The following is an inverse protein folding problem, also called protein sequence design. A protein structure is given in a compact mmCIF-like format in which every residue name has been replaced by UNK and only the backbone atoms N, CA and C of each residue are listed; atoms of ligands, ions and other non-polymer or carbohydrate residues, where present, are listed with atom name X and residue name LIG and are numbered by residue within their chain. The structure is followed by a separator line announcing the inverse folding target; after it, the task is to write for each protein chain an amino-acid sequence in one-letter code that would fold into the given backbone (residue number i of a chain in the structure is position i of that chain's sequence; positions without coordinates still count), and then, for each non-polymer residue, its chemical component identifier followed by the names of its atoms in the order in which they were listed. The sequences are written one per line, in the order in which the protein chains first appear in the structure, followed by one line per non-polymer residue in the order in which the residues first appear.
data_IF_997874396637
#
_entry.id   IF_997874396637
#
_cell.length_a   1.000
_cell.length_b   1.000
_cell.length_c   1.000
_cell.angle_alpha   90.00
_cell.angle_beta   90.00
_cell.angle_gamma   90.00
#
_symmetry.space_group_name_H-M   'P 1'
#
loop_
_entity.id
_entity.type
_entity.pdbx_description
1 polymer ?
#
# COMPACT_ATOMS: atom_id res chain seq x y z
N UNK A 1 21.44 -3.67 8.59
CA UNK A 1 21.70 -3.70 10.03
C UNK A 1 22.48 -2.59 10.68
N UNK A 2 22.31 -1.25 9.83
CA UNK A 2 22.95 -0.35 10.12
C UNK A 2 22.51 0.79 11.73
N UNK A 3 20.81 0.67 11.48
CA UNK A 3 20.23 1.29 12.07
C UNK A 3 18.90 0.83 13.35
N UNK A 4 19.51 -0.12 14.17
CA UNK A 4 18.38 -1.92 14.54
C UNK A 4 17.48 -1.03 15.36
N UNK A 5 18.04 -0.32 16.12
CA UNK A 5 17.11 0.03 17.32
C UNK A 5 16.00 1.59 16.65
N UNK A 6 16.17 2.38 15.60
CA UNK A 6 15.76 3.00 14.87
C UNK A 6 14.44 2.82 14.22
N UNK A 7 14.77 1.36 13.56
CA UNK A 7 13.11 1.03 12.87
C UNK A 7 11.95 0.92 13.82
N UNK A 8 12.55 0.52 15.27
CA UNK A 8 11.15 0.16 16.31
C UNK A 8 10.25 2.19 16.22
N UNK A 9 11.01 3.18 16.06
CA UNK A 9 10.35 4.28 15.94
C UNK A 9 9.29 4.21 14.76
N UNK A 10 9.16 3.38 14.23
CA UNK A 10 8.09 2.95 12.65
C UNK A 10 7.17 2.70 13.13
N UNK A 11 7.17 1.86 13.97
CA UNK A 11 6.56 0.63 14.77
C UNK A 11 5.80 1.34 16.06
N UNK A 12 6.06 2.01 16.29
CA UNK A 12 5.42 3.23 17.73
C UNK A 12 4.72 3.95 17.29
N UNK A 13 5.08 4.79 16.13
CA UNK A 13 4.32 5.30 15.40
C UNK A 13 3.67 4.76 14.43
N UNK A 14 3.80 3.82 13.83
CA UNK A 14 2.52 3.02 12.91
C UNK A 14 1.14 2.95 13.39
N UNK A 15 1.56 1.94 15.23
CA UNK A 15 0.65 1.56 15.87
C UNK A 15 -0.44 3.03 16.44
N UNK A 16 0.89 4.24 17.02
CA UNK A 16 -0.06 5.16 17.55
C UNK A 16 -1.34 5.81 16.25
N UNK A 17 -0.70 6.00 14.87
CA UNK A 17 -1.44 6.21 14.05
C UNK A 17 -2.81 5.64 13.67
N UNK A 18 -2.64 4.03 13.86
CA UNK A 18 -3.73 3.31 13.46
C UNK A 18 -4.62 3.21 14.76
N UNK A 19 -4.47 3.41 15.86
CA UNK A 19 -5.25 4.00 17.17
C UNK A 19 -6.19 5.10 16.75
N UNK A 20 -5.48 6.34 16.15
CA UNK A 20 -6.05 7.40 15.57
C UNK A 20 -6.83 7.27 14.41
N UNK A 21 -6.73 6.86 13.87
CA UNK A 21 -7.44 5.98 12.47
C UNK A 21 -8.85 5.53 13.05
N UNK A 22 -8.34 4.49 13.75
CA UNK A 22 -9.36 4.30 13.93
C UNK A 22 -10.86 4.51 14.79
N UNK A 23 -10.41 5.78 16.07
CA UNK A 23 -11.38 6.55 16.85
C UNK A 23 -11.72 7.66 16.92
N UNK A 24 -10.87 8.52 15.67
CA UNK A 24 -11.08 9.87 14.74
C UNK A 24 -11.69 9.64 13.80
N UNK A 25 -11.15 9.00 12.45
CA UNK A 25 -11.06 9.29 11.24
C UNK A 25 -12.18 8.15 10.70
N UNK A 26 -12.31 6.94 11.12
CA UNK A 26 -13.18 5.91 10.15
C UNK A 26 -14.59 6.41 11.01
N UNK A 27 -15.25 6.34 11.97
CA UNK A 27 -16.61 6.96 11.77
C UNK A 27 -16.83 8.06 11.35
N UNK A 28 -16.17 8.92 10.98
CA UNK A 28 -16.59 10.34 10.31
C UNK A 28 -16.55 9.24 8.59
N UNK A 29 -15.48 8.42 7.96
CA UNK A 29 -15.89 8.22 6.34
C UNK A 29 -17.12 7.33 6.30
N UNK A 30 -17.20 6.33 7.27
CA UNK A 30 -18.07 5.43 7.74
C UNK A 30 -19.73 6.24 7.36
N UNK A 31 -19.84 7.13 8.21
CA UNK A 31 -21.08 8.04 8.28
C UNK A 31 -21.31 8.66 7.09
N UNK A 32 -20.66 9.43 6.37
CA UNK A 32 -20.40 9.79 4.79
C UNK A 32 -20.52 8.91 4.07
N UNK A 33 -20.59 7.93 3.65
CA UNK A 33 -20.80 6.37 2.69
C UNK A 33 -19.61 7.11 1.61
N UNK A 34 -18.47 7.35 1.73
CA UNK A 34 -17.56 7.90 1.10
C UNK A 34 -17.41 6.72 0.67
N UNK A 35 -16.88 6.30 -1.00
CA UNK A 35 -16.13 5.38 -1.54
C UNK A 35 -15.00 5.66 -1.61
N UNK A 36 -14.00 7.03 -1.26
CA UNK A 36 -12.99 7.08 -1.72
C UNK A 36 -12.55 8.10 -0.54
N UNK A 37 -11.31 8.08 -0.12
CA UNK A 37 -10.76 9.78 0.65
C UNK A 37 -10.83 11.13 -0.09
N UNK A 38 -10.82 10.64 -1.70
CA UNK A 38 -10.42 12.08 -2.53
C UNK A 38 -12.01 12.69 -2.38
N UNK A 39 -13.14 12.17 -2.83
CA UNK A 39 -14.60 12.11 -2.33
C UNK A 39 -14.97 13.21 -1.22
N UNK A 40 -14.01 13.04 -0.07
CA UNK A 40 -14.20 14.10 0.86
C UNK A 40 -13.63 15.05 0.80
N UNK A 41 -12.54 15.53 -0.04
CA UNK A 41 -11.72 16.33 -0.69
C UNK A 41 -12.69 17.33 -1.50
N UNK A 42 -13.57 17.03 -2.20
CA UNK A 42 -14.32 17.38 -2.89
C UNK A 42 -15.95 17.87 -2.54
N UNK A 43 -16.60 17.10 -1.57
CA UNK A 43 -17.35 17.94 -0.24
C UNK A 43 -16.84 19.49 0.22
N UNK A 44 -15.39 18.76 1.07
CA UNK A 44 -14.81 20.19 1.95
C UNK A 44 -14.67 21.38 0.94
N UNK A 45 -14.03 21.27 -0.41
CA UNK A 45 -13.38 22.39 -1.08
C UNK A 45 -14.07 22.55 -2.32
N UNK A 46 -13.46 21.88 -3.55
CA UNK A 46 -13.96 21.50 -4.79
C UNK A 46 -13.70 19.93 -5.19
N UNK A 47 -14.02 20.23 -6.74
CA UNK A 47 -13.38 19.27 -7.65
C UNK A 47 -12.44 19.48 -7.99
N UNK A 48 -11.82 20.31 -8.40
CA UNK A 48 -10.22 20.72 -9.03
C UNK A 48 -9.61 19.91 -7.66
N UNK A 49 -9.44 20.30 -6.30
CA UNK A 49 -8.66 19.99 -5.39
C UNK A 49 -8.85 18.11 -5.61
N UNK A 50 -9.64 17.82 -5.87
CA UNK A 50 -9.77 16.23 -5.58
C UNK A 50 -9.11 15.94 -6.80
N UNK A 51 -8.94 16.16 -8.03
CA UNK A 51 -8.39 16.41 -9.43
C UNK A 51 -6.95 16.26 -9.23
N UNK A 52 -6.49 17.10 -8.51
CA UNK A 52 -5.00 17.46 -8.42
C UNK A 52 -4.67 16.67 -6.83
N UNK A 53 -5.51 16.07 -6.43
CA UNK A 53 -4.91 15.57 -5.06
C UNK A 53 -5.10 14.28 -5.42
N UNK A 54 -6.15 13.30 -6.42
CA UNK A 54 -5.82 12.29 -6.78
C UNK A 54 -4.57 12.03 -7.72
N UNK A 55 -4.39 13.26 -8.68
CA UNK A 55 -3.08 12.53 -9.44
C UNK A 55 -1.82 12.63 -8.89
N UNK A 56 -1.81 13.73 -7.99
CA UNK A 56 -0.30 13.58 -7.01
C UNK A 56 -0.42 12.20 -6.53
N UNK A 57 -1.37 11.84 -5.97
CA UNK A 57 -1.50 10.43 -5.47
C UNK A 57 -1.12 9.53 -6.15
N UNK A 58 -2.08 9.45 -7.46
CA UNK A 58 -1.39 8.61 -8.66
C UNK A 58 0.11 8.40 -8.99
N UNK A 59 0.66 9.68 -9.23
CA UNK A 59 2.23 9.91 -9.54
C UNK A 59 2.97 9.61 -8.57
N UNK A 60 2.70 9.76 -7.05
CA UNK A 60 3.56 9.10 -5.84
C UNK A 60 3.28 7.50 -5.95
N UNK A 61 2.15 6.96 -6.29
CA UNK A 61 1.86 5.48 -6.35
C UNK A 61 2.99 4.91 -7.86
N UNK A 62 3.08 5.60 -8.84
CA UNK A 62 3.66 5.14 -9.86
C UNK A 62 5.43 4.72 -9.62
N UNK A 63 5.68 6.24 -8.27
CA UNK A 63 6.93 5.97 -8.00
C UNK A 63 7.26 4.70 -7.00
N UNK A 64 6.13 4.67 -6.35
CA UNK A 64 6.94 4.11 -5.18
C UNK A 64 6.06 2.10 -5.22
N UNK A 65 5.79 1.63 -6.11
CA UNK A 65 5.12 0.45 -5.70
C UNK A 65 6.31 -0.14 -6.88
N UNK A 66 7.26 0.26 -7.79
CA UNK A 66 8.12 -0.57 -8.21
C UNK A 66 9.18 -1.04 -7.28
N UNK A 67 9.45 0.43 -6.32
CA UNK A 67 10.20 0.06 -5.06
C UNK A 67 9.89 -1.44 -4.16
N UNK A 68 8.65 -1.10 -3.96
CA UNK A 68 7.83 -2.13 -3.14
C UNK A 68 8.03 -3.57 -3.82
N UNK A 69 7.87 -3.83 -4.84
CA UNK A 69 7.92 -5.19 -5.44
C UNK A 69 9.20 -5.46 -6.03
N UNK A 70 10.07 -4.38 -5.66
CA UNK A 70 11.93 -4.66 -5.63
C UNK A 70 12.24 -5.36 -4.45
N UNK A 71 11.79 -5.29 -3.29
CA UNK A 71 12.29 -5.84 -1.95
C UNK A 71 11.81 -7.14 -2.28
N UNK A 72 10.58 -7.87 -2.54
CA UNK A 72 10.69 -9.40 -2.58
C UNK A 72 11.44 -9.53 -3.79
N UNK A 73 10.89 -9.41 -5.03
CA UNK A 73 12.26 -9.26 -5.80
C UNK A 73 13.49 -9.99 -5.15
N UNK A 74 14.45 -9.30 -4.70
CA UNK A 74 15.46 -9.22 -4.49
C UNK A 74 15.55 -10.18 -3.45
N UNK A 75 15.24 -10.51 -2.62
CA UNK A 75 15.02 -12.05 -1.21
C UNK A 75 14.51 -13.39 -2.27
N UNK A 76 14.15 -13.13 -3.35
CA UNK A 76 13.87 -14.65 -4.03
C UNK A 76 15.14 -14.25 -4.88
N UNK A 77 16.02 -13.56 -5.54
CA UNK A 77 17.33 -13.71 -6.22
C UNK A 77 18.13 -14.10 -5.56
N UNK A 78 18.25 -13.80 -4.10
CA UNK A 78 19.62 -14.01 -2.93
C UNK A 78 19.15 -16.25 -2.75
N UNK A 79 17.83 -16.36 -2.24
CA UNK A 79 17.49 -17.46 -2.20
C UNK A 79 17.37 -18.48 -3.68
N UNK A 80 17.23 -18.37 -4.81
CA UNK A 80 17.04 -18.87 -5.78
C UNK A 80 18.27 -18.94 -6.53
N UNK A 81 19.18 -18.15 -6.42
CA UNK A 81 20.38 -17.77 -7.10
C UNK A 81 20.35 -16.98 -8.74
N UNK A 82 19.09 -17.08 -9.14
CA UNK A 82 18.57 -16.51 -10.89
C UNK A 82 18.36 -14.98 -10.58
N UNK A 83 19.05 -14.73 -11.79
CA UNK A 83 19.00 -13.66 -12.39
C UNK A 83 17.24 -11.94 -11.78
N UNK A 84 17.85 -11.27 -11.25
CA UNK A 84 17.00 -10.60 -10.54
C UNK A 84 15.76 -9.44 -12.37
N UNK A 85 16.65 -9.54 -13.11
CA UNK A 85 16.28 -9.73 -14.38
C UNK A 85 14.72 -10.30 -15.00
N UNK A 86 15.23 -11.64 -15.06
CA UNK A 86 14.14 -12.78 -14.94
C UNK A 86 13.15 -12.62 -13.87
N UNK A 87 13.40 -12.41 -12.52
CA UNK A 87 12.57 -12.26 -11.74
C UNK A 87 11.51 -11.36 -11.36
N UNK A 88 11.73 -10.19 -11.65
CA UNK A 88 11.13 -8.67 -11.69
C UNK A 88 9.66 -9.18 -12.31
N UNK A 89 9.71 -9.35 -13.89
CA UNK A 89 8.39 -9.58 -14.86
C UNK A 89 7.31 -10.19 -14.13
N UNK A 90 8.53 -11.90 -13.94
CA UNK A 90 7.54 -13.10 -13.56
C UNK A 90 6.83 -12.44 -12.41
N UNK A 91 7.01 -11.69 -11.53
CA UNK A 91 6.48 -11.12 -10.02
C UNK A 91 5.55 -10.50 -10.45
N UNK A 92 5.53 -9.20 -11.24
CA UNK A 92 4.80 -8.34 -11.79
C UNK A 92 3.45 -8.51 -12.39
N UNK A 93 3.53 -9.91 -13.30
CA UNK A 93 2.63 -10.65 -13.90
C UNK A 93 1.61 -11.07 -12.85
N UNK A 94 2.55 -11.98 -12.15
CA UNK A 94 1.82 -12.63 -10.99
C UNK A 94 0.58 -11.98 -10.37
N UNK A 95 1.19 -10.41 -9.67
CA UNK A 95 0.94 -9.35 -8.92
C UNK A 95 -0.23 -8.99 -10.11
N UNK A 96 0.09 -8.44 -11.25
CA UNK A 96 -1.04 -8.01 -11.85
C UNK A 96 -2.21 -8.84 -12.09
N UNK A 97 -1.84 -10.24 -12.21
CA UNK A 97 -3.15 -11.39 -12.09
C UNK A 97 -4.26 -11.09 -11.40
N UNK A 98 -3.51 -11.77 -10.12
CA UNK A 98 -4.41 -11.87 -8.79
C UNK A 98 -5.15 -10.36 -8.74
N UNK A 99 -4.33 -8.99 -8.50
CA UNK A 99 -5.22 -8.43 -8.41
C UNK A 99 -6.43 -7.76 -9.22
N UNK A 100 -5.92 -7.79 -10.53
CA UNK A 100 -7.32 -7.85 -11.23
C UNK A 100 -8.29 -8.78 -11.50
N UNK A 101 -8.00 -9.90 -11.09
CA UNK A 101 -8.94 -11.20 -11.06
C UNK A 101 -10.29 -11.01 -9.72
N UNK A 102 -9.01 -10.64 -8.37
CA UNK A 102 -9.43 -10.35 -7.36
C UNK A 102 -10.37 -9.09 -6.57
N UNK A 103 -9.43 -8.10 -6.98
CA UNK A 103 -9.66 -6.82 -6.85
C UNK A 103 -9.48 -6.52 -5.34
N UNK A 104 -10.50 -5.34 -4.68
CA UNK A 104 -9.71 -5.09 -3.30
C UNK A 104 -9.93 -6.51 -2.39
N UNK A 105 -10.66 -7.09 -2.55
CA UNK A 105 -11.22 -8.43 -1.55
C UNK A 105 -9.69 -9.06 -1.42
N UNK A 106 -9.52 -9.57 -2.67
CA UNK A 106 -8.07 -10.44 -3.25
C UNK A 106 -6.87 -9.80 -2.48
N UNK A 107 -6.64 -8.65 -2.39
CA UNK A 107 -5.53 -7.84 -2.15
C UNK A 107 -5.63 -7.82 0.04
N UNK A 108 -7.06 -7.76 0.32
CA UNK A 108 -6.78 -8.08 1.57
C UNK A 108 -6.75 -9.52 2.33
N UNK A 109 -7.11 -10.15 1.54
CA UNK A 109 -6.84 -12.02 1.77
C UNK A 109 -5.43 -11.61 1.94
N UNK A 110 -4.59 -11.62 0.89
CA UNK A 110 -3.27 -11.63 0.75
C UNK A 110 -2.55 -10.98 1.88
N UNK A 111 -2.71 -9.75 2.42
CA UNK A 111 -2.62 -9.06 3.02
C UNK A 111 -2.64 -10.05 4.54
N UNK A 112 -3.73 -10.19 4.40
CA UNK A 112 -3.94 -11.00 6.22
C UNK A 112 -2.47 -12.39 5.85
N UNK A 113 -3.02 -13.14 5.18
CA UNK A 113 -2.29 -14.46 4.81
C UNK A 113 -0.76 -13.82 5.02
N UNK A 114 -0.32 -12.11 4.32
CA UNK A 114 1.28 -11.95 4.67
C UNK A 114 1.25 -11.25 6.31
N UNK A 115 0.79 -10.79 6.87
CA UNK A 115 0.93 -10.51 8.58
C UNK A 115 0.96 -11.80 9.17
N UNK A 116 -0.32 -12.80 9.17
CA UNK A 116 0.27 -14.39 9.90
C UNK A 116 1.62 -15.09 9.61
N UNK A 117 1.77 -14.66 8.35
CA UNK A 117 3.20 -15.83 7.95
C UNK A 117 4.22 -14.89 8.15
N UNK A 118 4.17 -13.44 8.59
CA UNK A 118 5.58 -12.89 8.94
C UNK A 118 5.48 -12.59 10.71
#
# INVERSE_FOLDING_TARGET
YAYGTQIWMFVISGTMTGIVMHFIYLPVFHDMQLTSCFSYLELRFDRVVRLVASFVYALSALFLVPVVIYVPAMAFGQVSGVSLHWITPILCVICMFYTTVGGLRAVIWTDTVQLLLM
#
